data_IF_268511740474
#
_entry.id   IF_268511740474
#
_cell.length_a   1.000
_cell.length_b   1.000
_cell.length_c   1.000
_cell.angle_alpha   90.00
_cell.angle_beta   90.00
_cell.angle_gamma   90.00
#
_symmetry.space_group_name_H-M   'P 1'
#
loop_
_entity.id
_entity.type
_entity.pdbx_description
1 polymer ?
#
# COMPACT_ATOMS: atom_id res chain seq x y z
N UNK A 1 37.04 17.32 -12.79
CA UNK A 1 35.99 18.40 -12.48
C UNK A 1 34.42 17.59 -13.13
N UNK A 2 33.86 16.64 -11.87
CA UNK A 2 32.73 16.66 -12.14
C UNK A 2 31.82 17.90 -12.78
N UNK A 3 31.79 18.32 -14.02
CA UNK A 3 30.49 19.00 -14.02
C UNK A 3 29.13 18.92 -13.38
N UNK A 4 28.68 19.65 -12.56
CA UNK A 4 27.35 19.59 -11.91
C UNK A 4 26.13 19.02 -13.12
N UNK A 5 26.00 17.83 -12.30
CA UNK A 5 24.61 17.58 -13.17
C UNK A 5 22.99 18.58 -12.55
N UNK A 6 22.86 19.62 -13.14
CA UNK A 6 21.84 20.29 -12.69
C UNK A 6 20.49 19.58 -12.35
N UNK A 7 20.56 18.89 -13.08
CA UNK A 7 19.28 18.07 -12.63
C UNK A 7 19.21 17.14 -11.43
N UNK A 8 19.96 16.80 -10.44
CA UNK A 8 19.93 16.16 -8.90
C UNK A 8 19.27 17.67 -8.62
N UNK A 9 19.11 18.99 -8.62
CA UNK A 9 18.32 19.96 -8.28
C UNK A 9 17.25 19.77 -8.13
N UNK A 10 15.88 19.03 -8.92
CA UNK A 10 14.66 18.15 -9.17
C UNK A 10 14.38 17.39 -7.87
N UNK A 11 14.63 16.79 -7.67
CA UNK A 11 14.48 15.36 -6.66
C UNK A 11 14.76 16.24 -4.97
N UNK A 12 15.80 17.38 -4.77
CA UNK A 12 15.83 18.10 -3.58
C UNK A 12 14.85 19.27 -3.58
N UNK A 13 14.65 19.67 -4.99
CA UNK A 13 13.68 20.73 -4.85
C UNK A 13 12.26 19.83 -4.61
N UNK A 14 11.88 18.81 -5.14
CA UNK A 14 11.06 18.11 -4.79
C UNK A 14 10.74 17.29 -3.49
N UNK A 15 11.06 17.34 -2.81
CA UNK A 15 12.06 17.30 -1.30
C UNK A 15 11.57 17.94 -0.92
N UNK A 16 12.19 19.41 -0.87
CA UNK A 16 11.61 20.72 0.05
C UNK A 16 10.69 21.05 -0.34
N UNK A 17 9.74 20.87 -1.45
CA UNK A 17 8.80 21.07 -1.69
C UNK A 17 7.26 20.26 -0.91
N UNK A 18 7.89 18.70 -0.70
CA UNK A 18 6.99 18.14 -0.14
C UNK A 18 6.78 18.42 1.15
N UNK A 19 8.05 18.54 1.95
CA UNK A 19 8.02 18.62 3.07
C UNK A 19 7.65 20.24 3.77
N UNK A 20 7.91 21.25 2.62
CA UNK A 20 7.22 22.56 3.07
C UNK A 20 5.34 22.53 3.12
N UNK A 21 5.04 21.69 1.97
CA UNK A 21 3.92 21.53 1.55
C UNK A 21 2.67 20.58 2.51
N UNK A 22 3.31 19.56 3.40
CA UNK A 22 3.28 19.43 4.35
C UNK A 22 3.37 19.53 5.61
N UNK A 23 3.97 19.93 5.93
CA UNK A 23 4.62 20.84 7.55
C UNK A 23 3.22 20.76 8.50
N UNK A 24 3.44 20.13 9.63
CA UNK A 24 4.61 19.73 10.25
C UNK A 24 4.47 18.40 10.14
N UNK A 25 3.33 18.10 8.98
CA UNK A 25 3.28 16.48 9.14
C UNK A 25 1.85 15.82 8.48
N UNK A 26 1.29 15.34 7.93
CA UNK A 26 -0.43 15.62 8.42
C UNK A 26 -1.06 13.92 9.20
N UNK A 27 -1.95 13.77 9.57
CA UNK A 27 -2.16 12.89 10.58
C UNK A 27 -3.90 12.63 10.62
N UNK A 28 -4.13 11.49 9.98
CA UNK A 28 -4.87 10.89 10.71
C UNK A 28 -5.75 10.20 12.23
N UNK A 29 -6.50 9.80 12.29
CA UNK A 29 -6.59 9.40 13.59
C UNK A 29 -5.64 8.25 14.11
N UNK A 30 -5.51 7.50 12.78
CA UNK A 30 -4.27 6.19 12.61
C UNK A 30 -2.64 7.01 13.17
N UNK A 31 -2.67 8.04 12.73
CA UNK A 31 -1.61 8.81 13.21
C UNK A 31 -1.39 8.93 14.25
N UNK A 32 -2.53 10.00 14.83
CA UNK A 32 -2.23 10.70 16.04
C UNK A 32 -2.46 9.58 17.15
N UNK A 33 -3.07 8.35 16.94
CA UNK A 33 -3.11 7.18 17.44
C UNK A 33 -1.26 6.48 18.18
N UNK A 34 -1.10 6.25 16.94
CA UNK A 34 0.50 6.38 16.82
C UNK A 34 1.47 6.98 17.50
N UNK A 35 1.23 7.98 17.25
CA UNK A 35 1.94 9.18 18.20
C UNK A 35 1.92 9.44 19.71
N UNK A 36 0.35 9.22 20.00
CA UNK A 36 0.24 8.85 21.67
C UNK A 36 0.45 8.31 22.20
N UNK A 37 0.72 6.92 21.65
CA UNK A 37 1.33 5.59 22.06
C UNK A 37 2.95 5.70 22.09
N UNK A 38 3.62 6.40 21.20
CA UNK A 38 4.88 6.99 21.13
C UNK A 38 5.23 8.24 22.10
N UNK A 39 4.57 8.92 22.69
CA UNK A 39 4.33 10.09 23.98
C UNK A 39 4.49 9.35 25.16
N UNK A 40 3.46 8.68 25.17
CA UNK A 40 3.02 7.62 26.63
C UNK A 40 3.99 6.38 26.60
N UNK A 41 4.43 6.19 25.53
CA UNK A 41 5.35 4.84 25.46
C UNK A 41 4.45 3.42 26.16
N UNK A 42 3.13 3.52 25.92
CA UNK A 42 2.60 2.44 26.16
C UNK A 42 2.12 1.84 24.97
N UNK A 43 2.55 0.73 24.06
CA UNK A 43 2.35 0.43 22.51
C UNK A 43 1.41 -1.16 23.17
N UNK A 44 0.45 -0.96 21.76
CA UNK A 44 -0.46 -2.01 21.29
C UNK A 44 -0.29 -2.52 19.63
N UNK A 45 -0.30 -3.46 19.41
CA UNK A 45 -0.11 -3.86 18.17
C UNK A 45 -1.38 -3.15 17.69
N UNK A 46 -2.76 -2.41 17.28
CA UNK A 46 -3.31 -1.87 16.83
C UNK A 46 -2.48 -1.34 15.68
N UNK A 47 -1.63 -0.38 15.97
CA UNK A 47 -0.67 0.11 14.29
C UNK A 47 0.70 -0.80 14.55
N UNK A 48 1.50 -0.76 13.40
CA UNK A 48 2.78 -1.15 13.72
C UNK A 48 3.63 -0.93 14.64
N UNK A 49 4.16 -1.56 15.76
CA UNK A 49 4.81 -0.96 17.28
C UNK A 49 5.80 -0.75 16.78
N UNK A 50 6.63 -1.01 15.60
CA UNK A 50 7.96 -0.64 14.93
C UNK A 50 7.83 1.07 14.83
N UNK A 51 6.93 1.58 14.05
CA UNK A 51 6.26 3.13 13.72
C UNK A 51 6.55 3.81 14.86
N UNK A 52 5.59 2.97 15.70
CA UNK A 52 5.32 4.28 17.22
C UNK A 52 6.80 4.04 17.72
N UNK A 53 7.46 3.06 18.08
CA UNK A 53 8.60 3.06 18.88
C UNK A 53 9.60 3.99 18.21
N UNK A 54 9.93 4.02 16.82
CA UNK A 54 10.80 5.16 16.23
C UNK A 54 10.32 6.12 16.34
N UNK A 55 9.05 6.59 16.26
CA UNK A 55 8.51 8.12 16.48
C UNK A 55 8.80 8.40 17.93
N UNK A 56 9.14 7.66 19.33
CA UNK A 56 9.30 8.07 20.11
C UNK A 56 10.59 8.21 20.26
N UNK A 57 11.61 7.38 19.22
CA UNK A 57 12.69 7.76 19.61
C UNK A 57 13.36 9.10 18.86
N UNK A 58 12.57 9.29 18.07
CA UNK A 58 12.38 10.55 17.19
C UNK A 58 12.22 11.48 18.19
N UNK A 59 10.99 11.55 18.59
CA UNK A 59 10.55 12.43 19.65
C UNK A 59 11.30 12.96 20.98
N UNK A 60 12.83 11.90 20.81
CA UNK A 60 13.66 12.40 21.94
C UNK A 60 14.66 14.25 21.43
N UNK A 61 14.40 13.81 20.37
CA UNK A 61 15.20 15.00 19.27
C UNK A 61 14.44 16.18 19.00
N UNK A 62 13.42 15.77 18.41
CA UNK A 62 11.98 16.83 17.87
C UNK A 62 10.99 16.30 18.40
N UNK A 63 10.17 17.36 19.23
CA UNK A 63 8.72 16.78 19.58
C UNK A 63 8.17 16.99 17.91
N UNK A 64 7.13 16.40 18.24
CA UNK A 64 5.66 16.13 17.37
C UNK A 64 6.08 15.65 15.85
N UNK A 65 5.18 15.19 14.76
CA UNK A 65 5.10 14.79 13.34
C UNK A 65 5.95 14.78 12.39
N UNK A 66 6.79 16.58 12.73
CA UNK A 66 7.84 16.79 11.55
C UNK A 66 9.06 15.76 10.94
N UNK A 67 9.95 14.86 12.46
CA UNK A 67 10.66 14.02 12.30
C UNK A 67 10.14 12.76 11.38
N UNK A 68 9.17 12.64 12.02
CA UNK A 68 8.58 11.07 10.18
C UNK A 68 8.11 11.69 9.77
N UNK A 69 7.59 12.84 9.00
CA UNK A 69 7.12 13.93 7.64
C UNK A 69 8.84 13.71 7.07
N UNK A 70 9.70 14.05 7.29
CA UNK A 70 11.59 14.18 6.94
C UNK A 70 11.61 12.76 6.83
N UNK A 71 11.12 11.78 7.55
CA UNK A 71 12.06 10.78 7.55
C UNK A 71 11.09 9.47 6.22
N UNK A 72 10.24 9.68 5.77
CA UNK A 72 9.23 8.89 4.78
C UNK A 72 9.54 9.84 3.48
N UNK A 73 9.53 11.21 3.60
CA UNK A 73 9.63 12.10 2.27
C UNK A 73 11.41 12.01 1.90
N UNK A 74 11.74 12.07 2.60
CA UNK A 74 13.73 11.46 2.32
C UNK A 74 13.75 10.13 1.72
N UNK A 75 13.12 9.20 2.22
CA UNK A 75 12.92 7.45 1.55
C UNK A 75 12.17 7.62 0.15
N UNK A 76 11.04 8.74 -0.08
CA UNK A 76 10.86 8.63 -1.62
C UNK A 76 12.39 9.46 -2.02
N UNK A 77 12.22 10.41 -1.99
CA UNK A 77 13.52 11.83 -2.93
C UNK A 77 14.53 11.06 -3.13
N UNK A 78 15.05 10.06 -1.92
CA UNK A 78 16.44 9.57 -2.02
C UNK A 78 16.28 8.36 -3.39
N UNK A 79 15.46 7.88 -3.25
CA UNK A 79 14.93 6.72 -3.91
C UNK A 79 14.91 6.88 -5.41
N UNK A 80 14.25 8.27 -6.12
CA UNK A 80 14.19 9.19 -6.89
C UNK A 80 15.56 9.50 -7.22
N UNK A 81 16.34 10.00 -6.68
CA UNK A 81 17.64 10.96 -6.84
C UNK A 81 18.24 9.47 -7.17
N UNK A 82 18.62 8.20 -6.19
CA UNK A 82 19.34 7.08 -6.94
C UNK A 82 19.13 6.29 -8.13
N UNK A 83 17.67 6.60 -8.15
CA UNK A 83 17.19 5.62 -9.74
C UNK A 83 17.76 6.46 -10.76
N UNK A 84 17.71 8.13 -10.60
CA UNK A 84 18.03 8.99 -11.75
C UNK A 84 19.43 8.70 -12.18
N UNK A 85 20.37 8.55 -10.77
CA UNK A 85 21.93 8.44 -10.93
C UNK A 85 22.08 7.41 -11.70
N UNK A 86 21.32 6.59 -11.83
CA UNK A 86 22.06 5.08 -11.49
C UNK A 86 21.45 4.35 -13.60
N UNK A 87 20.31 5.09 -13.71
CA UNK A 87 20.00 4.22 -15.05
C UNK A 87 19.36 4.98 -16.08
N UNK A 88 19.50 6.61 -16.34
CA UNK A 88 18.72 7.19 -16.82
C UNK A 88 19.69 7.99 -18.29
N UNK A 89 19.62 7.58 -19.04
CA UNK A 89 19.80 8.49 -20.74
C UNK A 89 18.89 10.38 -20.32
N UNK A 90 19.71 10.72 -20.60
CA UNK A 90 19.54 12.71 -20.64
C UNK A 90 17.94 12.65 -20.92
N UNK A 91 17.59 12.20 -21.76
CA UNK A 91 16.19 12.14 -22.95
C UNK A 91 15.35 11.68 -21.87
N UNK A 92 15.43 10.80 -20.73
CA UNK A 92 14.29 9.79 -20.40
C UNK A 92 14.33 10.35 -18.90
N UNK A 93 15.31 10.99 -18.60
CA UNK A 93 15.68 11.67 -17.07
C UNK A 93 14.45 12.74 -16.62
N UNK A 94 13.50 12.98 -17.69
CA UNK A 94 12.26 14.06 -17.80
C UNK A 94 10.76 13.53 -17.16
N UNK A 95 11.01 12.48 -17.65
CA UNK A 95 9.88 11.51 -17.90
C UNK A 95 9.86 10.97 -16.47
N UNK A 96 11.07 10.38 -15.92
CA UNK A 96 10.99 9.60 -14.20
C UNK A 96 10.78 11.34 -13.33
N UNK A 97 11.45 12.01 -13.59
CA UNK A 97 11.00 13.30 -12.52
C UNK A 97 9.41 13.86 -12.97
N UNK A 98 8.85 14.36 -13.56
CA UNK A 98 7.65 14.46 -14.02
C UNK A 98 6.67 13.47 -13.53
N UNK A 99 6.83 12.11 -13.54
CA UNK A 99 5.76 11.09 -12.99
C UNK A 99 6.30 11.01 -11.33
N UNK A 100 7.53 11.26 -10.82
CA UNK A 100 7.81 11.58 -9.49
C UNK A 100 7.02 12.74 -8.87
N UNK A 101 6.60 13.53 -9.56
CA UNK A 101 5.61 14.94 -9.11
C UNK A 101 4.22 14.81 -9.48
N UNK A 102 3.57 13.75 -9.96
CA UNK A 102 2.45 12.90 -9.99
C UNK A 102 1.81 12.99 -9.25
N UNK A 103 0.18 13.18 -9.25
CA UNK A 103 -0.35 14.21 -8.01
C UNK A 103 -0.89 12.95 -7.10
N UNK A 104 -1.37 11.82 -7.86
CA UNK A 104 -1.68 10.54 -6.81
C UNK A 104 -1.09 10.01 -5.89
N UNK A 105 0.72 10.45 -6.80
CA UNK A 105 2.05 10.45 -5.54
C UNK A 105 2.58 11.18 -4.38
N UNK A 106 2.08 12.64 -4.50
CA UNK A 106 2.37 13.58 -4.20
C UNK A 106 1.14 13.89 -3.35
N UNK A 107 -0.23 13.61 -3.55
CA UNK A 107 -1.31 13.96 -2.44
C UNK A 107 -1.31 13.15 -0.98
N UNK A 108 -0.48 12.23 -0.79
CA UNK A 108 -0.51 11.09 0.49
C UNK A 108 0.62 11.15 0.65
N UNK A 109 2.02 12.15 0.23
CA UNK A 109 3.47 11.58 0.52
C UNK A 109 3.87 12.05 2.04
N UNK A 110 3.15 13.56 2.33
CA UNK A 110 2.92 13.79 3.71
C UNK A 110 2.35 13.21 4.54
N UNK A 111 1.07 12.42 4.50
CA UNK A 111 0.40 12.11 5.67
C UNK A 111 1.05 10.90 6.47
N UNK A 112 1.74 11.08 7.71
CA UNK A 112 1.89 9.72 8.62
C UNK A 112 1.44 8.73 8.74
N UNK A 113 1.34 7.85 7.46
CA UNK A 113 0.91 6.44 7.45
C UNK A 113 1.61 5.59 7.22
N UNK A 114 1.64 3.97 7.49
CA UNK A 114 2.47 2.98 7.29
C UNK A 114 2.30 2.35 6.26
N UNK A 115 0.79 3.03 5.29
CA UNK A 115 1.29 2.86 3.86
C UNK A 115 2.29 3.48 3.06
N UNK A 116 2.36 4.70 3.64
CA UNK A 116 3.17 5.65 3.24
C UNK A 116 4.78 5.61 3.15
N UNK A 117 5.15 5.45 4.74
CA UNK A 117 6.60 4.51 5.13
C UNK A 117 6.59 3.57 4.21
N UNK A 118 5.82 2.16 4.44
CA UNK A 118 6.23 1.47 3.74
C UNK A 118 6.66 1.45 1.55
N UNK A 119 5.60 1.93 1.05
CA UNK A 119 5.78 2.44 -0.42
C UNK A 119 7.19 2.99 -0.53
N UNK A 120 7.55 4.44 0.29
CA UNK A 120 8.55 4.71 0.47
C UNK A 120 9.96 3.96 0.76
N UNK A 121 9.89 3.36 1.58
CA UNK A 121 10.88 2.11 2.15
C UNK A 121 11.09 1.04 0.83
N UNK A 122 10.29 0.53 0.32
CA UNK A 122 10.42 -0.54 -0.76
C UNK A 122 10.89 0.34 -1.77
N UNK A 123 10.46 1.88 -2.07
CA UNK A 123 11.12 1.94 -3.41
C UNK A 123 12.43 2.29 -3.21
N UNK A 124 13.29 2.95 -1.97
CA UNK A 124 14.09 3.02 -1.43
C UNK A 124 14.92 1.86 -1.73
N UNK A 125 14.27 0.65 -1.36
CA UNK A 125 15.07 -0.59 -1.16
C UNK A 125 15.55 -0.95 -3.16
N UNK A 126 14.27 -0.67 -3.98
CA UNK A 126 13.99 -1.34 -4.65
C UNK A 126 15.70 -0.19 -5.80
N UNK A 127 15.70 0.86 -5.62
CA UNK A 127 16.51 1.71 -6.40
C UNK A 127 18.04 1.62 -6.03
N UNK A 128 18.26 1.12 -4.34
CA UNK A 128 19.42 0.76 -3.92
C UNK A 128 20.03 -1.01 -4.86
N UNK A 129 19.18 -1.30 -5.06
CA UNK A 129 19.42 -2.45 -5.71
C UNK A 129 19.58 -2.42 -7.14
N UNK A 130 19.50 -1.62 -7.60
CA UNK A 130 19.28 -1.35 -9.40
C UNK A 130 21.16 -1.31 -9.41
N UNK A 131 21.23 -1.52 -10.49
CA UNK A 131 22.92 -1.63 -10.78
C UNK A 131 23.95 -1.47 -9.55
N UNK A 132 23.95 -2.50 -8.81
CA UNK A 132 24.34 -2.33 -7.47
C UNK A 132 26.80 -2.49 -7.91
N UNK A 133 26.90 -1.20 -7.13
CA UNK A 133 28.06 -1.08 -7.79
C UNK A 133 29.07 -1.29 -6.07
N UNK A 134 30.17 -2.22 -5.92
CA UNK A 134 30.62 -2.08 -4.28
C UNK A 134 31.62 -0.85 -4.51
N UNK A 135 31.37 -0.27 -3.80
CA UNK A 135 32.46 1.13 -2.88
C UNK A 135 33.80 0.65 -2.94
N UNK A 136 34.82 1.16 -3.36
CA UNK A 136 36.14 0.77 -3.31
C UNK A 136 36.27 0.57 -1.95
N UNK A 137 35.63 1.35 -0.83
CA UNK A 137 36.17 1.78 0.68
C UNK A 137 35.38 0.37 1.42
N UNK A 138 35.92 -1.19 1.44
CA UNK A 138 34.98 -2.05 2.08
C UNK A 138 34.14 -1.61 3.70
N UNK A 139 34.57 -0.41 4.27
CA UNK A 139 33.31 -0.07 5.41
C UNK A 139 32.44 0.32 4.75
N UNK A 140 31.97 1.18 3.53
CA UNK A 140 30.92 2.05 3.20
C UNK A 140 30.55 0.65 2.74
N UNK A 141 30.75 -0.57 2.07
CA UNK A 141 29.66 -1.54 2.00
C UNK A 141 29.14 -2.14 2.88
N UNK A 142 29.73 -2.13 4.18
CA UNK A 142 29.24 -2.34 5.20
C UNK A 142 27.81 -1.67 6.23
N UNK A 143 27.98 0.01 5.70
CA UNK A 143 27.72 0.90 6.54
C UNK A 143 26.14 0.70 5.48
N UNK A 144 26.15 0.27 3.92
CA UNK A 144 25.06 0.61 3.35
C UNK A 144 24.44 -0.58 3.19
N UNK A 145 25.22 -1.95 3.83
CA UNK A 145 24.33 -3.40 3.59
C UNK A 145 23.81 -3.29 5.42
N UNK A 146 24.05 -2.88 6.31
CA UNK A 146 23.34 -2.49 7.28
C UNK A 146 22.04 -1.64 7.57
N UNK A 147 22.50 -0.23 7.03
CA UNK A 147 21.05 0.47 6.71
C UNK A 147 19.82 -0.48 5.48
N UNK A 148 20.62 -1.05 4.53
CA UNK A 148 19.15 -2.07 3.96
C UNK A 148 18.93 -2.67 4.83
N UNK A 149 19.61 -3.55 5.36
CA UNK A 149 19.07 -4.82 6.58
C UNK A 149 17.83 -4.03 7.02
N UNK A 150 18.02 -2.90 8.20
CA UNK A 150 17.36 -2.23 8.80
C UNK A 150 16.60 -1.64 8.09
N UNK A 151 16.29 -1.11 6.87
CA UNK A 151 15.76 -0.54 6.19
C UNK A 151 14.43 -1.91 5.96
N UNK A 152 14.93 -2.66 5.55
CA UNK A 152 14.25 -4.21 5.24
C UNK A 152 13.34 -4.48 6.40
N UNK A 153 14.04 -4.51 7.46
CA UNK A 153 13.27 -4.86 8.71
C UNK A 153 12.15 -3.99 9.53
N UNK A 154 12.43 -2.42 9.55
CA UNK A 154 11.36 -1.95 9.24
C UNK A 154 10.40 -1.73 8.46
N UNK A 155 10.59 -1.64 7.31
CA UNK A 155 9.23 -2.29 6.18
C UNK A 155 8.23 -3.69 6.37
N UNK A 156 8.99 -4.55 6.88
CA UNK A 156 8.21 -5.81 6.61
C UNK A 156 7.67 -5.87 8.08
N UNK A 157 7.81 -5.29 8.78
CA UNK A 157 7.21 -4.88 9.85
C UNK A 157 6.20 -3.56 9.99
N UNK A 158 6.61 -2.60 9.21
CA UNK A 158 5.66 -1.46 8.94
C UNK A 158 4.10 -2.03 8.66
N UNK A 159 3.96 -3.06 7.77
CA UNK A 159 2.96 -3.52 7.15
C UNK A 159 2.78 -5.32 7.04
N UNK A 160 2.60 -5.99 8.24
CA UNK A 160 2.73 -7.00 8.08
C UNK A 160 1.51 -8.15 7.45
N UNK A 161 0.85 -7.81 6.84
CA UNK A 161 0.05 -8.31 5.78
C UNK A 161 0.26 -8.35 4.81
N UNK A 162 1.77 -7.63 3.89
CA UNK A 162 2.19 -7.29 2.83
C UNK A 162 3.31 -8.60 2.74
N UNK A 163 3.34 -9.66 3.15
CA UNK A 163 4.19 -10.37 3.01
C UNK A 163 4.96 -10.88 1.87
N UNK A 164 3.77 -10.90 0.80
CA UNK A 164 4.32 -11.45 -0.11
C UNK A 164 5.16 -10.42 -0.74
N UNK A 165 4.92 -9.08 -1.03
CA UNK A 165 5.63 -7.82 -1.47
C UNK A 165 7.14 -8.18 -0.91
N UNK A 166 6.96 -8.07 0.44
CA UNK A 166 8.57 -8.22 0.98
C UNK A 166 9.34 -9.52 0.18
N UNK A 167 8.66 -10.53 0.44
CA UNK A 167 9.41 -11.52 -0.48
C UNK A 167 9.85 -11.13 -2.05
N UNK A 168 9.26 -10.68 -2.55
CA UNK A 168 9.64 -10.52 -4.31
C UNK A 168 10.39 -9.38 -3.78
N UNK A 169 10.71 -8.45 -2.83
CA UNK A 169 11.99 -6.85 -3.01
C UNK A 169 12.79 -7.60 -2.40
N UNK A 170 12.74 -8.35 -1.22
CA UNK A 170 13.80 -9.03 -0.78
C UNK A 170 14.95 -10.22 -1.83
N UNK A 171 13.55 -10.96 -2.33
CA UNK A 171 14.09 -11.71 -3.81
C UNK A 171 15.08 -10.53 -4.42
N UNK A 172 14.65 -9.29 -5.16
CA UNK A 172 15.23 -8.38 -5.79
C UNK A 172 16.19 -8.17 -5.35
N UNK A 173 16.89 -7.74 -3.84
CA UNK A 173 17.68 -6.97 -3.10
C UNK A 173 18.52 -8.53 -2.69
N UNK A 174 18.66 -9.21 -2.38
CA UNK A 174 19.76 -10.63 -2.62
C UNK A 174 20.00 -10.65 -3.83
N UNK A 175 19.35 -10.92 -4.90
CA UNK A 175 19.62 -11.12 -6.33
C UNK A 175 20.82 -10.30 -6.76
N UNK A 176 20.61 -8.66 -6.28
CA UNK A 176 21.39 -8.05 -6.18
C UNK A 176 22.99 -7.68 -5.96
N UNK A 177 22.88 -8.62 -4.62
CA UNK A 177 24.13 -9.18 -4.07
C UNK A 177 24.75 -10.50 -4.72
N UNK A 178 23.76 -11.57 -5.00
CA UNK A 178 24.32 -12.68 -5.03
C UNK A 178 24.20 -13.31 -6.69
N UNK A 179 24.74 -12.59 -7.43
CA UNK A 179 24.59 -12.54 -9.16
C UNK A 179 24.97 -13.97 -9.73
N UNK A 180 25.73 -14.35 -9.05
CA UNK A 180 26.20 -16.13 -9.39
C UNK A 180 25.96 -17.23 -8.72
N UNK A 181 24.90 -16.97 -8.04
CA UNK A 181 23.85 -18.34 -7.28
C UNK A 181 22.53 -18.26 -7.95
N UNK A 182 22.49 -19.26 -7.58
CA UNK A 182 21.11 -19.95 -8.71
C UNK A 182 20.12 -19.43 -8.31
N UNK A 183 19.19 -19.08 -8.90
CA UNK A 183 17.67 -18.82 -8.46
C UNK A 183 16.87 -19.38 -7.76
N UNK A 184 16.93 -20.53 -7.42
CA UNK A 184 16.23 -21.17 -6.91
C UNK A 184 16.59 -20.69 -5.02
N UNK A 185 18.08 -21.24 -5.38
CA UNK A 185 18.95 -20.59 -3.94
C UNK A 185 18.53 -19.85 -3.84
N UNK A 186 18.35 -18.34 -4.35
CA UNK A 186 18.10 -16.79 -4.03
C UNK A 186 16.22 -17.33 -3.57
N UNK A 187 15.90 -17.77 -4.03
CA UNK A 187 14.34 -18.10 -3.61
C UNK A 187 14.01 -18.26 -2.39
N UNK A 188 15.21 -19.88 -2.31
CA UNK A 188 14.97 -20.30 -0.69
C UNK A 188 15.63 -19.39 0.35
N UNK A 189 16.79 -18.97 -0.20
CA UNK A 189 17.48 -17.16 1.46
C UNK A 189 16.25 -16.14 0.88
N UNK A 190 15.91 -15.83 0.06
CA UNK A 190 14.95 -15.09 0.57
C UNK A 190 13.46 -15.38 1.45
N UNK A 191 12.96 -16.27 0.84
CA UNK A 191 11.87 -17.21 1.79
C UNK A 191 12.39 -17.67 3.22
N UNK A 192 13.53 -17.93 3.53
CA UNK A 192 14.06 -18.21 4.86
C UNK A 192 14.42 -16.65 5.49
N UNK A 193 15.14 -15.56 4.41
CA UNK A 193 14.94 -14.11 5.27
C UNK A 193 13.96 -13.52 5.46
N UNK A 194 13.15 -13.49 4.66
CA UNK A 194 11.68 -13.19 4.94
C UNK A 194 10.97 -13.29 6.38
N UNK A 195 11.24 -14.87 6.68
CA UNK A 195 10.33 -15.35 7.47
C UNK A 195 11.06 -14.62 8.86
N UNK A 196 12.56 -14.75 8.91
CA UNK A 196 13.24 -14.64 10.09
C UNK A 196 12.47 -13.01 10.62
N UNK A 197 12.51 -12.07 9.41
CA UNK A 197 12.12 -10.36 9.26
C UNK A 197 10.85 -10.46 10.02
N UNK A 198 10.00 -11.34 9.92
CA UNK A 198 8.80 -11.19 10.73
C UNK A 198 8.75 -11.86 12.05
N UNK A 199 9.36 -12.90 12.16
CA UNK A 199 9.76 -13.61 13.46
C UNK A 199 10.42 -12.38 14.27
N UNK A 200 11.58 -11.87 13.49
CA UNK A 200 12.25 -10.69 14.68
C UNK A 200 11.28 -9.99 14.97
N UNK A 201 10.13 -9.12 13.81
CA UNK A 201 9.05 -8.35 14.05
C UNK A 201 8.32 -8.73 15.10
N UNK A 202 8.11 -9.86 15.24
CA UNK A 202 6.81 -10.60 16.33
C UNK A 202 7.84 -10.39 17.60
N UNK A 203 8.73 -11.00 17.66
CA UNK A 203 10.01 -11.38 19.02
C UNK A 203 9.89 -9.60 19.89
N UNK A 204 10.50 -8.39 18.58
CA UNK A 204 10.17 -7.23 18.67
C UNK A 204 9.41 -7.06 19.65
N UNK A 205 8.02 -7.09 18.87
CA UNK A 205 6.80 -6.68 19.40
C UNK A 205 6.50 -7.15 20.96
N UNK A 206 6.31 -8.15 20.95
CA UNK A 206 5.73 -9.29 22.09
C UNK A 206 7.01 -9.12 23.25
N UNK A 207 8.31 -9.83 23.07
CA UNK A 207 9.16 -9.55 24.03
C UNK A 207 9.99 -8.80 24.41
N UNK A 208 10.64 -7.82 23.58
CA UNK A 208 11.07 -6.57 23.57
C UNK A 208 10.14 -5.39 24.02
N UNK A 209 9.43 -4.80 23.23
CA UNK A 209 8.54 -3.64 23.61
C UNK A 209 7.47 -3.55 24.67
N UNK A 210 6.51 -5.28 24.78
CA UNK A 210 5.70 -5.55 25.44
C UNK A 210 4.57 -5.17 24.96
N UNK A 211 4.39 -4.92 23.42
CA UNK A 211 3.10 -4.62 23.52
C UNK A 211 2.11 -5.00 23.61
N UNK A 212 0.60 -4.57 23.91
CA UNK A 212 -0.39 -5.22 24.76
C UNK A 212 -1.59 -5.50 23.35
N UNK A 213 -1.72 -6.72 22.97
CA UNK A 213 -2.51 -7.12 22.19
C UNK A 213 -3.63 -6.90 21.62
N UNK A 214 -4.17 -6.15 20.39
CA UNK A 214 -5.48 -5.91 20.76
C UNK A 214 -7.03 -6.59 19.98
N UNK A 215 -6.25 -7.62 19.45
CA UNK A 215 -6.83 -8.69 18.88
C UNK A 215 -7.83 -8.52 17.20
N UNK A 216 -6.68 -7.35 16.72
CA UNK A 216 -7.01 -6.54 15.27
C UNK A 216 -7.72 -8.14 14.78
N UNK A 217 -7.64 -9.10 14.51
CA UNK A 217 -8.35 -10.41 13.78
C UNK A 217 -9.45 -10.02 14.17
N UNK A 218 -10.04 -9.66 15.28
CA UNK A 218 -11.70 -9.59 15.94
C UNK A 218 -12.20 -8.82 14.35
N UNK A 219 -11.62 -7.93 14.20
CA UNK A 219 -12.64 -7.26 13.22
C UNK A 219 -12.99 -7.76 11.91
N UNK A 220 -12.04 -8.60 11.10
CA UNK A 220 -12.48 -9.12 10.09
C UNK A 220 -13.13 -10.65 10.60
N UNK A 221 -13.23 -10.72 11.49
CA UNK A 221 -14.17 -11.79 11.64
C UNK A 221 -15.52 -11.46 12.09
N UNK A 222 -15.37 -10.66 12.89
CA UNK A 222 -16.96 -9.78 12.93
C UNK A 222 -17.15 -9.77 12.11
N UNK A 223 -16.58 -8.60 10.70
CA UNK A 223 -17.49 -8.56 9.94
C UNK A 223 -17.76 -9.82 8.81
N UNK A 224 -17.20 -10.75 8.81
CA UNK A 224 -17.57 -12.08 8.37
C UNK A 224 -18.81 -12.71 9.06
N UNK A 225 -19.42 -12.52 10.27
CA UNK A 225 -19.89 -12.99 11.14
C UNK A 225 -21.38 -12.46 10.84
N UNK A 226 -20.99 -10.83 10.87
CA UNK A 226 -22.49 -10.38 10.42
C UNK A 226 -23.22 -10.40 9.29
N UNK A 227 -21.90 -10.73 8.18
CA UNK A 227 -22.72 -11.25 7.04
C UNK A 227 -23.43 -12.63 6.65
N UNK A 228 -22.80 -13.94 7.96
CA UNK A 228 -23.70 -14.79 8.48
C UNK A 228 -24.63 -14.59 9.08
N UNK A 229 -24.72 -13.79 9.91
CA UNK A 229 -26.04 -13.61 10.68
C UNK A 229 -27.26 -12.79 9.81
N UNK A 230 -26.87 -12.43 8.95
CA UNK A 230 -28.15 -11.61 8.25
C UNK A 230 -28.17 -12.96 6.93
N UNK A 231 -27.85 -14.06 6.65
CA UNK A 231 -27.75 -15.11 5.86
C UNK A 231 -28.47 -16.08 6.56
N UNK A 232 -28.11 -15.92 7.55
CA UNK A 232 -29.10 -17.28 8.70
C UNK A 232 -30.24 -16.63 9.34
N UNK A 233 -30.67 -15.44 9.43
CA UNK A 233 -31.34 -14.41 10.41
C UNK A 233 -31.24 -14.04 11.55
N UNK A 234 -29.96 -14.25 12.30
CA UNK A 234 -30.21 -14.55 13.58
C UNK A 234 -28.29 -14.36 13.86
N UNK A 235 -28.16 -13.77 15.04
CA UNK A 235 -27.09 -13.56 15.73
C UNK A 235 -25.83 -14.43 15.89
N UNK A 236 -24.81 -14.77 15.32
CA UNK A 236 -23.74 -16.02 14.95
C UNK A 236 -22.57 -15.27 16.42
N UNK A 237 -22.81 -14.13 16.51
CA UNK A 237 -22.03 -13.20 18.12
C UNK A 237 -22.81 -12.75 19.26
N UNK A 238 -23.05 -14.22 19.82
CA UNK A 238 -23.67 -13.54 21.43
C UNK A 238 -24.29 -12.12 22.08
N UNK A 239 -22.69 -11.70 21.94
CA UNK A 239 -22.89 -10.30 22.30
C UNK A 239 -23.74 -8.99 21.20
N UNK A 240 -23.66 -9.69 20.23
CA UNK A 240 -24.28 -8.25 19.26
C UNK A 240 -25.59 -8.80 19.61
N UNK A 241 -26.23 -7.89 19.52
CA UNK A 241 -28.29 -8.24 19.02
C UNK A 241 -28.10 -8.40 17.60
N UNK A 242 -28.91 -9.21 16.82
CA UNK A 242 -29.33 -9.21 15.44
C UNK A 242 -30.07 -8.36 14.87
N UNK A 243 -30.75 -7.35 15.33
CA UNK A 243 -31.65 -6.16 15.51
C UNK A 243 -30.78 -5.25 15.11
N UNK A 244 -29.42 -4.94 15.45
CA UNK A 244 -28.54 -4.21 15.85
C UNK A 244 -27.25 -4.04 14.55
N UNK A 245 -27.55 -5.53 14.40
CA UNK A 245 -26.79 -5.73 13.01
C UNK A 245 -27.45 -5.63 11.43
N UNK A 246 -28.63 -5.78 11.91
CA UNK A 246 -29.90 -5.69 10.20
C UNK A 246 -30.15 -3.62 10.41
N UNK A 247 -29.84 -3.11 10.78
CA UNK A 247 -30.53 -1.43 11.97
C UNK A 247 -29.55 -0.81 10.91
N UNK A 248 -28.69 -1.55 10.46
CA UNK A 248 -27.75 -0.04 9.95
C UNK A 248 -27.69 -0.36 8.18
N UNK A 249 -28.35 -1.62 7.61
CA UNK A 249 -28.31 -2.31 6.35
C UNK A 249 -28.58 -1.04 5.14
N UNK A 250 -29.71 -0.62 5.47
CA UNK A 250 -30.45 0.19 4.22
C UNK A 250 -29.23 1.55 4.36
N UNK A 251 -28.59 1.97 5.16
CA UNK A 251 -28.12 3.34 4.95
C UNK A 251 -26.29 2.55 4.68
N UNK A 252 -25.98 1.37 4.79
CA UNK A 252 -24.77 0.85 4.00
C UNK A 252 -24.93 -0.12 2.67
N UNK A 253 -26.39 -0.36 2.30
CA UNK A 253 -26.33 -1.01 0.58
C UNK A 253 -26.69 0.77 0.07
N UNK A 254 -27.56 1.59 0.74
CA UNK A 254 -27.41 3.10 -0.09
C UNK A 254 -26.38 3.75 -1.03
N UNK A 255 -25.72 3.05 0.36
CA UNK A 255 -23.72 4.42 0.19
C UNK A 255 -22.61 3.09 -0.33
N UNK A 256 -23.29 1.79 -0.67
CA UNK A 256 -22.38 0.61 -1.23
C UNK A 256 -21.04 0.47 -0.27
N UNK A 257 -21.72 0.19 1.21
CA UNK A 257 -20.45 0.30 1.70
C UNK A 257 -20.60 -1.30 2.60
N UNK A 258 -19.61 -2.18 2.41
CA UNK A 258 -19.44 -3.33 2.72
C UNK A 258 -18.65 -3.80 3.65
N UNK A 259 -18.41 -2.64 4.41
CA UNK A 259 -17.27 -3.00 5.74
C UNK A 259 -18.44 -2.95 6.79
N UNK A 260 -19.42 -3.94 7.05
CA UNK A 260 -20.11 -3.75 7.73
C UNK A 260 -19.82 -3.77 9.32
N UNK A 261 -18.54 -4.06 9.88
CA UNK A 261 -18.55 -3.95 11.28
C UNK A 261 -18.36 -2.66 11.62
N UNK A 262 -17.51 -1.81 10.22
CA UNK A 262 -17.10 -0.59 10.46
C UNK A 262 -18.36 0.77 10.89
N UNK A 263 -19.41 0.11 9.36
CA UNK A 263 -20.46 0.85 9.51
C UNK A 263 -21.00 0.96 10.34
N UNK A 264 -21.48 -0.32 10.52
CA UNK A 264 -22.60 -0.65 11.70
C UNK A 264 -22.36 -0.59 12.84
N UNK A 265 -21.43 -1.25 13.79
CA UNK A 265 -20.97 -1.43 14.85
C UNK A 265 -20.13 -0.74 15.72
N UNK A 266 -19.13 0.30 14.82
CA UNK A 266 -18.67 1.34 15.70
C UNK A 266 -18.99 2.78 15.25
N UNK A 267 -20.24 2.76 14.40
CA UNK A 267 -21.41 3.95 14.45
C UNK A 267 -22.21 4.40 16.49
N UNK A 268 -22.39 3.13 16.51
CA UNK A 268 -23.02 2.72 17.55
C UNK A 268 -22.45 2.96 18.72
N UNK A 269 -20.68 3.14 18.68
CA UNK A 269 -20.10 3.30 20.04
C UNK A 269 -20.57 2.07 21.00
N UNK A 270 -21.66 1.00 21.11
CA UNK A 270 -22.60 0.09 21.56
C UNK A 270 -21.20 -1.24 21.69
N UNK A 271 -20.49 -1.39 21.18
CA UNK A 271 -20.04 -3.08 20.98
C UNK A 271 -18.75 -2.43 20.75
N UNK A 272 -17.96 -3.04 21.38
CA UNK A 272 -16.09 -3.13 21.36
C UNK A 272 -15.70 -4.62 21.09
N UNK A 273 -15.72 -4.72 19.77
CA UNK A 273 -15.06 -5.86 19.34
C UNK A 273 -13.65 -6.42 19.28
N UNK A 274 -13.05 -5.79 20.13
CA UNK A 274 -11.75 -6.08 20.44
C UNK A 274 -11.94 -6.93 21.84
N UNK A 275 -13.08 -6.49 22.80
CA UNK A 275 -13.42 -7.26 23.96
C UNK A 275 -14.02 -8.91 23.62
N UNK A 276 -14.34 -9.54 22.46
CA UNK A 276 -15.02 -11.15 21.92
C UNK A 276 -13.89 -11.57 22.04
N UNK A 277 -14.10 -13.17 22.37
CA UNK A 277 -13.40 -14.15 22.28
C UNK A 277 -12.79 -14.75 20.78
N UNK A 278 -11.22 -14.31 20.63
CA UNK A 278 -10.94 -14.61 19.17
C UNK A 278 -11.40 -15.78 18.83
N UNK A 279 -11.10 -17.25 19.64
CA UNK A 279 -11.10 -18.55 19.17
C UNK A 279 -12.51 -18.78 19.08
N UNK A 280 -13.93 -18.27 19.80
CA UNK A 280 -14.51 -18.60 19.28
C UNK A 280 -15.22 -17.78 18.11
N UNK A 281 -15.04 -16.98 17.39
CA UNK A 281 -14.99 -16.13 16.49
C UNK A 281 -14.23 -16.82 15.41
N UNK A 282 -13.65 -17.38 15.68
CA UNK A 282 -12.80 -18.38 14.56
C UNK A 282 -13.40 -19.56 14.48
N UNK A 283 -13.80 -19.94 15.17
CA UNK A 283 -14.30 -21.27 15.01
C UNK A 283 -15.74 -21.39 14.77
N UNK A 284 -16.73 -20.07 14.94
CA UNK A 284 -17.88 -20.00 14.37
C UNK A 284 -17.75 -20.15 12.81
N UNK A 285 -16.54 -18.75 12.36
CA UNK A 285 -16.22 -18.11 10.89
C UNK A 285 -15.97 -19.43 10.10
N UNK A 286 -14.85 -20.48 10.86
CA UNK A 286 -14.59 -21.53 9.98
C UNK A 286 -16.43 -22.45 9.34
N UNK A 287 -17.06 -22.84 10.57
CA UNK A 287 -18.12 -23.77 10.41
C UNK A 287 -19.15 -23.05 9.27
N UNK A 288 -19.17 -21.61 9.20
CA UNK A 288 -20.17 -20.70 8.57
C UNK A 288 -19.45 -20.81 6.62
N UNK A 289 -18.15 -20.62 7.03
CA UNK A 289 -17.38 -20.79 5.69
C UNK A 289 -17.58 -22.46 5.45
N UNK A 290 -17.76 -22.97 5.95
CA UNK A 290 -17.63 -24.88 5.28
C UNK A 290 -19.41 -25.09 5.03
N UNK A 291 -20.13 -24.17 5.62
CA UNK A 291 -21.90 -24.25 5.44
C UNK A 291 -22.06 -23.25 4.13
N UNK A 292 -21.45 -22.19 3.87
CA UNK A 292 -21.75 -21.36 3.04
C UNK A 292 -20.75 -21.03 1.88
N UNK A 293 -19.62 -22.00 1.25
CA UNK A 293 -18.46 -21.82 0.76
C UNK A 293 -19.13 -20.42 -0.20
N UNK A 294 -19.47 -20.58 -0.93
CA UNK A 294 -20.12 -19.74 -1.73
C UNK A 294 -20.97 -18.44 -1.51
N UNK A 295 -21.78 -18.09 -0.68
CA UNK A 295 -22.03 -17.21 -0.12
C UNK A 295 -20.64 -16.37 0.64
N UNK A 296 -19.70 -17.08 1.03
CA UNK A 296 -18.44 -16.48 1.59
C UNK A 296 -17.67 -15.76 0.55
N UNK A 297 -17.26 -16.48 -0.96
CA UNK A 297 -16.87 -16.11 -1.83
C UNK A 297 -17.39 -15.02 -2.73
N UNK A 298 -19.27 -15.28 -2.56
CA UNK A 298 -19.98 -13.87 -3.40
C UNK A 298 -19.44 -12.96 -2.28
N UNK A 299 -19.80 -12.36 -0.82
CA UNK A 299 -19.08 -11.53 0.00
C UNK A 299 -18.12 -11.10 -0.41
N UNK A 300 -16.74 -12.19 -0.64
CA UNK A 300 -15.42 -11.21 -0.32
C UNK A 300 -15.34 -10.69 -1.84
N UNK A 301 -15.76 -11.36 -2.86
CA UNK A 301 -15.93 -10.58 -3.99
C UNK A 301 -16.61 -9.07 -4.25
N UNK A 302 -17.36 -8.95 -3.97
CA UNK A 302 -18.40 -8.05 -3.67
C UNK A 302 -18.08 -7.05 -2.81
N UNK A 303 -17.11 -7.26 -1.39
CA UNK A 303 -16.05 -6.23 -0.93
C UNK A 303 -14.91 -5.77 -1.56
N UNK A 304 -14.62 -6.57 -2.48
CA UNK A 304 -13.22 -6.66 -2.99
C UNK A 304 -13.70 -5.42 -4.08
N UNK A 305 -14.88 -5.43 -4.90
CA UNK A 305 -15.26 -5.18 -5.51
C UNK A 305 -15.60 -3.43 -5.76
N UNK A 306 -16.17 -2.99 -4.27
CA UNK A 306 -16.59 -2.01 -3.54
C UNK A 306 -14.88 -1.49 -3.26
N UNK A 307 -14.06 -1.92 -2.80
CA UNK A 307 -13.02 -1.49 -2.48
C UNK A 307 -12.25 -1.04 -3.79
N UNK A 308 -12.38 -2.14 -5.10
CA UNK A 308 -11.80 -1.55 -6.14
C UNK A 308 -12.64 -0.16 -7.32
N UNK A 309 -13.68 0.49 -6.32
CA UNK A 309 -14.45 1.17 -6.90
C UNK A 309 -14.72 0.71 -8.83
N UNK A 310 -15.80 1.21 -8.99
CA UNK A 310 -16.11 1.54 -10.52
C UNK A 310 -15.36 3.24 -10.49
N UNK A 311 -14.89 3.52 -11.46
CA UNK A 311 -14.91 4.90 -12.43
C UNK A 311 -15.79 6.05 -11.98
N UNK A 312 -16.96 5.52 -11.57
CA UNK A 312 -18.00 6.73 -11.34
C UNK A 312 -17.91 6.98 -9.94
N UNK A 313 -17.27 6.32 -9.13
CA UNK A 313 -17.24 6.53 -7.48
C UNK A 313 -16.48 8.01 -7.33
N UNK A 314 -17.05 9.02 -6.70
CA UNK A 314 -16.73 10.11 -6.72
C UNK A 314 -15.79 10.34 -5.49
N UNK A 315 -15.66 9.30 -4.51
CA UNK A 315 -15.30 9.60 -3.29
C UNK A 315 -13.85 8.65 -2.64
N UNK A 316 -13.02 8.31 -3.64
CA UNK A 316 -11.68 7.89 -2.93
C UNK A 316 -11.28 8.88 -2.27
N UNK A 317 -10.50 8.39 -0.68
CA UNK A 317 -9.85 9.32 -0.34
C UNK A 317 -8.54 9.56 -0.21
N UNK A 318 -8.62 10.61 -1.04
CA UNK A 318 -7.19 10.51 -1.56
C UNK A 318 -6.02 11.99 -1.37
N UNK A 319 -7.10 13.01 -0.39
CA UNK A 319 -6.34 13.96 0.68
C UNK A 319 -6.80 13.89 2.11
N UNK A 320 -5.85 13.96 2.78
CA UNK A 320 -5.97 14.02 4.58
C UNK A 320 -6.82 15.80 4.62
N UNK A 321 -7.69 15.41 4.55
CA UNK A 321 -8.65 16.66 5.04
C UNK A 321 -8.16 17.25 6.12
N UNK A 322 -8.29 18.66 6.36
CA UNK A 322 -8.02 19.63 7.48
C UNK A 322 -6.40 19.24 7.82
N UNK A 323 -5.38 18.48 7.10
CA UNK A 323 -3.91 18.41 7.21
C UNK A 323 -3.93 17.46 8.49
N UNK A 324 -4.27 17.64 9.75
CA UNK A 324 -4.44 17.13 11.26
C UNK A 324 -5.60 17.09 11.59
N UNK A 325 -5.91 15.96 12.13
CA UNK A 325 -7.30 15.67 12.45
C UNK A 325 -7.66 16.29 13.92
N UNK A 326 -8.73 16.55 14.53
CA UNK A 326 -8.75 16.95 15.81
C UNK A 326 -8.45 15.79 17.02
N UNK A 327 -7.58 16.48 17.94
CA UNK A 327 -7.17 16.13 18.75
C UNK A 327 -6.52 16.69 20.18
N UNK A 328 -6.58 15.91 21.21
CA UNK A 328 -5.73 16.40 22.29
C UNK A 328 -4.45 16.70 23.00
N UNK A 329 -3.83 16.05 21.31
CA UNK A 329 -2.11 15.72 21.65
C UNK A 329 -1.34 17.52 21.54
N UNK A 330 -2.79 18.60 21.61
CA UNK A 330 -1.99 19.99 20.94
C UNK A 330 -1.53 20.22 19.42
N UNK A 331 -1.47 18.98 18.95
CA UNK A 331 -0.91 19.08 17.55
C UNK A 331 -1.94 19.68 15.94
N UNK A 332 -1.29 20.55 15.54
CA UNK A 332 -2.10 22.09 15.00
C UNK A 332 -1.55 22.00 13.29
N UNK A 333 -2.04 22.09 11.75
CA UNK A 333 -1.63 22.71 10.97
C UNK A 333 -2.27 23.45 10.54
N UNK A 334 -1.27 24.61 10.13
CA UNK A 334 -2.03 25.82 8.96
C UNK A 334 -1.69 25.60 7.55
N UNK A 335 -3.26 25.53 6.94
CA UNK A 335 -2.38 25.43 5.21
C UNK A 335 -1.66 26.37 4.76
N UNK A 336 -0.41 26.37 4.43
CA UNK A 336 0.35 27.41 3.56
C UNK A 336 0.22 27.56 2.39
N UNK A 337 1.01 28.73 1.22
CA UNK A 337 0.82 28.48 -0.33
C UNK A 337 1.00 26.89 -0.89
N UNK A 338 2.07 26.22 -0.28
CA UNK A 338 2.56 25.07 -0.80
C UNK A 338 1.44 24.07 -1.02
N UNK A 339 0.57 24.14 0.64
CA UNK A 339 -0.26 22.88 0.68
C UNK A 339 -1.52 23.34 0.32
N UNK A 340 -2.06 24.63 -0.11
CA UNK A 340 -3.22 24.84 -0.92
C UNK A 340 -2.96 24.65 -2.16
N UNK A 341 -1.77 25.21 -3.29
CA UNK A 341 -1.50 24.70 -4.00
C UNK A 341 -1.08 22.94 -4.49
N UNK A 342 -0.72 22.53 -3.88
CA UNK A 342 -0.46 20.65 -3.77
C UNK A 342 -1.60 20.13 -4.01
N UNK A 343 -2.68 20.88 -2.96
CA UNK A 343 -4.20 20.32 -3.16
C UNK A 343 -4.91 20.58 -4.07
N UNK A 344 -4.71 21.78 -4.37
CA UNK A 344 -5.75 22.17 -5.96
C UNK A 344 -5.34 21.42 -7.17
N UNK A 345 -3.98 21.26 -7.26
CA UNK A 345 -3.12 20.25 -8.14
C UNK A 345 -3.81 18.75 -8.23
N UNK A 346 -3.52 18.54 -6.86
CA UNK A 346 -4.42 16.69 -6.80
C UNK A 346 -5.77 16.87 -6.77
N UNK A 347 -6.57 18.17 -6.52
CA UNK A 347 -8.55 17.92 -6.94
C UNK A 347 -8.80 18.20 -8.45
N UNK A 348 -7.62 19.00 -9.09
CA UNK A 348 -7.70 19.35 -10.65
C UNK A 348 -7.70 17.66 -11.15
N UNK A 349 -6.38 17.24 -10.66
CA UNK A 349 -6.36 16.03 -11.22
C UNK A 349 -7.08 14.72 -10.81
N UNK A 350 -7.73 14.78 -10.13
CA UNK A 350 -9.19 13.93 -9.47
C UNK A 350 -10.50 14.23 -10.65
N UNK A 351 -10.36 15.60 -10.32
CA UNK A 351 -11.62 15.88 -11.53
C UNK A 351 -11.21 15.30 -12.89
N UNK A 352 -10.00 16.38 -13.59
CA UNK A 352 -9.73 15.39 -15.28
C UNK A 352 -9.38 14.17 -15.29
N UNK A 353 -8.87 13.62 -14.52
CA UNK A 353 -8.29 12.08 -14.70
C UNK A 353 -8.94 11.44 -13.28
N UNK A 354 -9.93 10.85 -12.85
CA UNK A 354 -10.46 10.42 -11.53
C UNK A 354 -9.77 8.74 -11.19
N UNK A 355 -9.31 8.46 -12.77
CA UNK A 355 -9.10 6.61 -12.57
C UNK A 355 -7.15 6.64 -12.19
N UNK A 356 -6.68 7.72 -11.93
CA UNK A 356 -5.63 7.66 -11.56
C UNK A 356 -5.57 7.46 -9.77
N UNK A 357 -6.05 7.69 -9.49
CA UNK A 357 -7.21 7.62 -7.68
C UNK A 357 -8.20 6.47 -8.02
N UNK A 358 -8.44 5.60 -8.82
CA UNK A 358 -8.72 4.38 -8.74
C UNK A 358 -7.79 2.82 -8.29
N UNK A 359 -8.12 2.12 -7.54
CA UNK A 359 -7.95 0.61 -7.46
C UNK A 359 -7.61 -0.22 -8.68
N UNK A 360 -8.67 0.11 -9.12
CA UNK A 360 -9.30 -0.67 -10.40
C UNK A 360 -7.94 -0.97 -11.62
N UNK A 361 -7.78 0.92 -11.98
CA UNK A 361 -6.95 1.12 -12.64
C UNK A 361 -5.29 0.76 -12.30
N UNK A 362 -5.24 0.82 -11.36
CA UNK A 362 -3.89 0.28 -10.76
C UNK A 362 -3.83 -1.52 -10.75
N UNK A 363 -4.58 -2.05 -10.35
CA UNK A 363 -4.67 -3.68 -10.58
C UNK A 363 -4.55 -4.08 -12.17
N UNK A 364 -5.13 -3.23 -12.96
CA UNK A 364 -5.27 -3.59 -14.59
C UNK A 364 -3.62 -3.16 -15.37
N UNK A 365 -3.25 -1.97 -14.77
CA UNK A 365 -2.23 -1.54 -14.99
C UNK A 365 -0.69 -2.42 -14.49
N UNK A 366 -0.85 -3.03 -13.19
CA UNK A 366 0.24 -3.23 -12.98
C UNK A 366 0.23 -4.83 -13.42
N UNK A 367 -0.97 -5.76 -13.84
CA UNK A 367 -1.19 -6.85 -14.90
C UNK A 367 -0.98 -6.48 -16.14
N UNK A 368 -0.89 -5.51 -16.71
CA UNK A 368 -0.31 -5.08 -17.93
C UNK A 368 1.35 -4.62 -18.14
N UNK A 369 1.60 -4.36 -17.43
CA UNK A 369 3.00 -4.34 -16.31
C UNK A 369 3.61 -5.94 -16.70
N UNK A 370 3.33 -6.49 -15.35
CA UNK A 370 3.79 -8.07 -15.78
C UNK A 370 3.86 -8.63 -16.73
N UNK A 371 2.31 -8.57 -17.30
CA UNK A 371 2.77 -9.40 -18.76
C UNK A 371 3.91 -8.76 -19.94
N UNK A 372 3.83 -7.35 -20.37
CA UNK A 372 5.00 -6.72 -20.83
C UNK A 372 6.63 -7.31 -20.69
N UNK A 373 6.62 -7.26 -19.19
CA UNK A 373 8.16 -7.47 -18.35
C UNK A 373 8.34 -8.55 -18.30
N UNK A 374 7.47 -9.57 -18.16
CA UNK A 374 7.37 -11.61 -18.40
C UNK A 374 7.61 -11.67 -19.80
N UNK A 375 7.65 -11.10 -21.06
CA UNK A 375 7.81 -11.55 -22.28
C UNK A 375 9.35 -10.83 -22.11
N UNK A 376 9.98 -10.09 -21.93
CA UNK A 376 11.59 -9.25 -21.95
C UNK A 376 12.35 -9.89 -20.76
N UNK A 377 11.87 -10.65 -19.75
CA UNK A 377 12.17 -11.38 -18.93
C UNK A 377 13.79 -11.52 -18.51
N UNK A 378 14.66 -11.67 -20.28
CA UNK A 378 15.95 -12.15 -20.27
C UNK A 378 16.73 -10.79 -20.32
N UNK A 379 16.62 -9.47 -19.61
CA UNK A 379 17.18 -8.25 -19.42
C UNK A 379 17.32 -8.01 -18.10
N UNK A 380 18.56 -8.29 -17.26
CA UNK A 380 18.84 -7.54 -15.96
C UNK A 380 17.61 -6.52 -15.69
N UNK A 381 17.19 -5.30 -16.39
CA UNK A 381 16.49 -4.27 -15.80
C UNK A 381 15.12 -4.63 -16.22
N UNK A 382 14.86 -5.32 -16.91
CA UNK A 382 13.40 -6.34 -17.44
C UNK A 382 12.78 -7.27 -16.13
N UNK A 383 13.84 -7.85 -15.36
CA UNK A 383 13.61 -8.41 -14.00
C UNK A 383 12.99 -7.56 -12.96
N UNK A 384 13.47 -6.48 -12.67
CA UNK A 384 13.11 -5.26 -11.34
C UNK A 384 11.87 -5.14 -12.09
N UNK A 385 12.02 -4.69 -13.36
CA UNK A 385 10.46 -3.95 -13.58
C UNK A 385 9.15 -5.00 -13.65
N UNK A 386 9.32 -6.51 -13.80
CA UNK A 386 8.82 -7.50 -13.79
C UNK A 386 8.42 -7.70 -11.89
N UNK A 387 9.32 -7.40 -11.24
CA UNK A 387 9.44 -7.87 -9.62
C UNK A 387 8.23 -6.64 -8.90
N UNK A 388 8.54 -5.27 -9.22
CA UNK A 388 7.87 -3.99 -9.14
C UNK A 388 6.76 -4.47 -9.95
N UNK A 389 6.19 -4.51 -11.01
CA UNK A 389 4.89 -4.86 -11.61
C UNK A 389 3.98 -5.77 -10.54
N UNK A 390 4.77 -7.10 -10.32
CA UNK A 390 4.36 -8.27 -9.83
C UNK A 390 3.84 -8.19 -8.56
N UNK A 391 4.73 -7.26 -7.96
CA UNK A 391 4.43 -6.62 -6.14
C UNK A 391 3.36 -5.92 -6.45
N UNK A 392 2.93 -4.92 -6.99
CA UNK A 392 1.77 -3.49 -7.87
C UNK A 392 0.90 -4.59 -7.43
N UNK A 393 0.68 -5.84 -7.94
CA UNK A 393 -0.54 -6.52 -8.54
C UNK A 393 -1.08 -7.42 -7.21
N UNK A 394 0.34 -7.78 -7.00
CA UNK A 394 -0.21 -8.43 -5.29
C UNK A 394 -0.69 -7.50 -4.37
N UNK A 395 -0.07 -6.43 -4.32
CA UNK A 395 -0.17 -5.49 -3.19
C UNK A 395 -1.89 -4.99 -3.10
N UNK A 396 -2.25 -4.99 -4.39
CA UNK A 396 -3.74 -4.49 -4.27
C UNK A 396 -4.83 -5.97 -4.60
N UNK A 397 -4.31 -6.87 -4.79
CA UNK A 397 -5.44 -7.86 -4.86
C UNK A 397 -5.59 -9.13 -3.58
N UNK A 398 -4.21 -8.38 -2.87
CA UNK A 398 -4.23 -9.02 -1.23
C UNK A 398 -5.38 -8.77 -0.83
N UNK A 399 -6.36 -7.35 -1.05
CA UNK A 399 -7.07 -6.70 -0.36
C UNK A 399 -8.76 -7.46 -0.34
N UNK A 400 -8.65 -8.79 -1.64
CA UNK A 400 -9.67 -9.48 -1.62
C UNK A 400 -9.62 -10.25 -0.37
N UNK A 401 -9.31 -10.53 0.77
CA UNK A 401 -8.90 -11.30 1.80
C UNK A 401 -9.39 -9.93 3.26
N UNK A 402 -9.96 -8.80 2.63
CA UNK A 402 -10.17 -7.97 3.90
C UNK A 402 -9.67 -6.60 3.33
N UNK A 403 -10.83 -5.72 2.68
CA UNK A 403 -10.33 -4.39 2.12
C UNK A 403 -10.85 -3.58 3.98
N UNK A 404 -10.10 -2.41 3.89
CA UNK A 404 -10.65 -1.76 4.95
C UNK A 404 -11.71 -0.91 4.84
N UNK A 405 -11.90 -0.30 3.02
CA UNK A 405 -12.61 0.71 2.33
C UNK A 405 -11.70 1.70 1.03
N UNK A 406 -12.23 2.32 0.62
CA UNK A 406 -12.62 3.11 -0.44
C UNK A 406 -11.21 4.12 0.00
N UNK A 407 -10.22 3.78 0.39
CA UNK A 407 -8.77 4.64 1.05
C UNK A 407 -7.71 4.51 -0.34
N UNK A 408 -7.12 5.56 -0.75
CA UNK A 408 -6.06 5.63 -1.68
C UNK A 408 -4.83 4.71 -1.04
N UNK A 409 -4.69 5.19 0.05
CA UNK A 409 -3.74 4.90 1.09
C UNK A 409 -3.25 3.48 1.16
N UNK A 410 -4.78 2.53 0.76
CA UNK A 410 -4.21 0.76 0.79
C UNK A 410 -4.01 0.10 -0.30
N UNK A 411 -3.62 1.05 -2.11
CA UNK A 411 -3.01 0.52 -3.16
C UNK A 411 -1.58 1.44 -3.51
N UNK A 412 -1.79 2.42 -2.48
CA UNK A 412 -0.36 3.15 -2.79
C UNK A 412 0.95 3.03 -3.39
N UNK A 413 1.16 1.66 -2.69
CA UNK A 413 2.78 1.04 -3.30
C UNK A 413 2.34 0.63 -4.80
N UNK A 414 1.14 0.02 -5.12
CA UNK A 414 0.66 -0.52 -6.50
C UNK A 414 1.03 1.04 -7.37
N UNK A 415 0.38 2.06 -7.10
CA UNK A 415 0.12 3.04 -7.76
C UNK A 415 1.97 3.70 -8.17
N UNK A 416 2.80 3.86 -7.27
CA UNK A 416 4.32 3.92 -7.18
C UNK A 416 4.56 2.64 -8.03
N UNK A 417 5.12 1.23 -7.59
CA UNK A 417 5.45 0.16 -8.03
C UNK A 417 5.34 0.31 -9.69
N UNK A 418 3.56 0.15 -9.71
CA UNK A 418 3.59 0.08 -11.65
C UNK A 418 4.16 1.44 -12.49
N UNK A 419 3.75 2.73 -12.14
CA UNK A 419 4.52 3.70 -12.97
C UNK A 419 6.19 3.86 -12.81
N UNK A 420 6.65 3.03 -11.84
CA UNK A 420 7.99 2.89 -12.05
C UNK A 420 8.46 1.36 -12.91
N UNK A 421 7.67 0.65 -13.28
CA UNK A 421 8.07 -0.54 -13.79
C UNK A 421 8.03 -0.56 -14.92
N UNK A 422 6.56 0.96 -15.22
CA UNK A 422 6.35 1.19 -17.17
C UNK A 422 7.23 1.81 -17.45
N UNK A 423 8.09 2.87 -16.41
CA UNK A 423 9.04 3.63 -16.61
C UNK A 423 10.31 2.86 -17.25
N UNK A 424 10.86 1.92 -15.63
CA UNK A 424 11.82 1.18 -16.72
C UNK A 424 11.14 0.11 -17.82
N UNK A 425 10.51 -0.32 -18.00
CA UNK A 425 10.08 -0.93 -19.27
C UNK A 425 10.00 0.31 -20.77
N UNK A 426 9.88 1.35 -20.48
CA UNK A 426 10.00 2.52 -22.02
C UNK A 426 11.50 2.78 -22.09
N UNK A 427 12.02 2.91 -20.73
CA UNK A 427 13.59 3.21 -20.82
C UNK A 427 14.11 1.92 -21.51
N UNK A 428 13.79 0.67 -21.63
CA UNK A 428 14.45 -0.23 -22.47
C UNK A 428 13.62 -0.43 -24.05
N UNK A 429 12.44 -0.09 -24.02
CA UNK A 429 11.71 -0.44 -25.12
C UNK A 429 12.45 0.52 -26.71
N UNK A 430 13.17 -0.28 -27.45
CA UNK A 430 13.49 0.08 -28.90
C UNK A 430 12.49 0.95 -29.70
N UNK A 431 10.96 0.28 -29.39
CA UNK A 431 9.67 0.79 -30.24
C UNK A 431 8.34 0.71 -29.33
N UNK A 432 7.22 1.87 -29.69
CA UNK A 432 6.34 2.06 -29.01
C UNK A 432 5.52 0.83 -28.44
N UNK A 433 4.65 1.16 -27.60
CA UNK A 433 3.65 -0.25 -26.64
C UNK A 433 2.97 -0.48 -27.99
N UNK A 434 2.17 0.21 -28.69
CA UNK A 434 1.31 -0.11 -29.89
C UNK A 434 1.97 -1.10 -31.31
N UNK A 435 3.31 -0.86 -31.49
CA UNK A 435 4.12 -1.51 -31.98
C UNK A 435 4.21 -3.55 -31.45
N UNK A 436 4.23 -3.25 -30.16
CA UNK A 436 4.47 -4.70 -29.86
C UNK A 436 3.33 -5.07 -29.55
N UNK A 437 2.34 -4.88 -29.44
CA UNK A 437 1.21 -5.32 -29.37
C UNK A 437 0.59 -6.14 -30.64
N UNK A 438 1.09 -5.32 -31.39
CA UNK A 438 0.62 -5.16 -33.11
C UNK A 438 1.64 -6.60 -33.70
N UNK A 439 2.65 -6.59 -33.25
CA UNK A 439 3.68 -8.03 -33.21
C UNK A 439 3.63 -9.24 -32.65
N UNK A 440 2.94 -8.68 -31.44
CA UNK A 440 2.68 -9.99 -31.16
C UNK A 440 2.38 -11.37 -31.43
N UNK A 441 2.68 -12.24 -30.67
CA UNK A 441 2.08 -13.85 -31.70
C UNK A 441 0.20 -13.91 -31.12
N UNK A 442 0.09 -14.90 -31.96
CA UNK A 442 -1.30 -14.91 -32.00
C UNK A 442 -2.00 -15.34 -30.57
N UNK A 443 -1.51 -16.27 -29.54
CA UNK A 443 -2.25 -16.32 -28.32
C UNK A 443 -1.80 -14.99 -27.19
N UNK A 444 -0.85 -14.14 -27.50
CA UNK A 444 -0.77 -12.98 -26.80
C UNK A 444 -1.65 -12.10 -27.45
N UNK A 445 -2.11 -12.12 -28.54
CA UNK A 445 -3.13 -10.76 -28.73
C UNK A 445 -4.48 -11.43 -28.32
N UNK A 446 -4.22 -12.90 -28.36
CA UNK A 446 -6.13 -13.38 -27.87
C UNK A 446 -5.94 -12.95 -26.21
N UNK A 447 -4.73 -13.16 -25.75
CA UNK A 447 -4.73 -12.77 -24.00
C UNK A 447 -5.11 -11.43 -24.13
N UNK A 448 -4.13 -10.39 -24.82
CA UNK A 448 -4.93 -8.86 -24.98
C UNK A 448 -6.50 -8.60 -25.08
N UNK A 449 -6.80 -9.48 -25.90
CA UNK A 449 -7.88 -9.15 -26.38
C UNK A 449 -9.34 -10.24 -25.01
N UNK A 450 -8.52 -10.80 -24.63
CA UNK A 450 -9.08 -11.72 -23.17
C UNK A 450 -9.32 -10.65 -21.94
N UNK A 451 -8.04 -9.97 -21.92
CA UNK A 451 -7.90 -8.69 -20.21
C UNK A 451 -8.89 -7.56 -21.21
N UNK A 452 -8.63 -7.02 -21.79
CA UNK A 452 -9.67 -6.06 -22.61
C UNK A 452 -11.23 -6.02 -21.96
N UNK A 453 -11.63 -7.22 -22.73
CA UNK A 453 -13.14 -7.94 -22.25
C UNK A 453 -13.26 -7.93 -20.98
N UNK A 454 -12.47 -8.89 -20.10
CA UNK A 454 -12.63 -8.69 -18.87
C UNK A 454 -12.79 -7.68 -18.11
N UNK A 455 -11.48 -6.54 -18.51
CA UNK A 455 -11.65 -5.25 -17.94
C UNK A 455 -12.95 -4.38 -18.34
N UNK A 456 -13.60 -4.63 -19.70
CA UNK A 456 -14.78 -4.18 -19.76
C UNK A 456 -15.86 -4.87 -19.28
N UNK A 457 -16.21 -6.10 -19.05
CA UNK A 457 -17.11 -6.85 -18.04
C UNK A 457 -16.97 -6.06 -16.69
N UNK A 458 -15.89 -6.43 -16.45
CA UNK A 458 -15.61 -5.38 -14.57
C UNK A 458 -15.87 -4.35 -14.86
N UNK A 459 -16.25 -3.66 -15.43
CA UNK A 459 -16.48 -2.55 -15.51
C UNK A 459 -17.98 -2.28 -15.76
N UNK A 460 -18.89 -3.23 -16.31
CA UNK A 460 -20.14 -3.34 -17.11
C UNK A 460 -20.68 -4.26 -15.37
N UNK A 461 -20.11 -4.79 -14.74
CA UNK A 461 -20.59 -6.18 -13.71
C UNK A 461 -21.25 -4.76 -12.40
N UNK A 462 -19.78 -4.09 -12.39
CA UNK A 462 -19.83 -3.74 -11.35
C UNK A 462 -21.24 -2.23 -11.11
N UNK A 463 -21.24 -2.33 -12.62
CA UNK A 463 -22.62 -1.24 -12.47
C UNK A 463 -23.73 -1.43 -12.56
N UNK A 464 -23.81 -2.71 -12.55
CA UNK A 464 -25.57 -3.75 -12.46
C UNK A 464 -25.42 -4.73 -11.35
N UNK A 465 -24.62 -5.22 -10.58
CA UNK A 465 -24.63 -6.01 -9.68
C UNK A 465 -25.42 -5.04 -8.47
N UNK A 466 -26.73 -5.31 -8.73
CA UNK A 466 -27.51 -5.09 -7.45
C UNK A 466 -26.93 -5.65 -6.14
N UNK A 467 -26.47 -4.89 -5.80
CA UNK A 467 -26.36 -5.41 -3.69
C UNK A 467 -26.98 -5.98 -2.94
N UNK A 468 -28.78 -5.29 -3.00
CA UNK A 468 -29.50 -6.24 -2.68
C UNK A 468 -30.13 -7.76 -2.75
N UNK A 469 -29.49 -8.18 -4.38
CA UNK A 469 -29.77 -9.63 -4.50
C UNK A 469 -28.44 -10.68 -4.23
N UNK A 470 -27.57 -10.16 -3.39
CA UNK A 470 -26.64 -10.44 -3.00
C UNK A 470 -26.77 -10.91 -1.11
N UNK A 471 -27.52 -9.58 -0.79
CA UNK A 471 -27.69 -9.73 0.68
C UNK A 471 -29.36 -10.47 0.55
N UNK A 472 -30.26 -10.48 0.01
CA UNK A 472 -31.60 -10.92 -0.27
C UNK A 472 -31.97 -12.14 -0.95
N UNK A 473 -31.06 -12.90 -1.08
CA UNK A 473 -30.77 -14.31 -1.58
C UNK A 473 -30.13 -15.01 -1.23
#
# INVERSE_FOLDING_TARGET
MYKGKPQLLLPIMGWALSITAFYPGFMSPDSLNQYSQALNKSFNDHHPVVMAVLWSEFNKLVSGPFPMLIFQVTMYWLAIGIIYLKKIEKNNSIILILLSFSPFILSILGVIWKDVHFAAGLLLLVASSLDRKKFKIRFLNIIVLTLEVLLILYIANVRGNSWLVILLITYLWINSYLKSVTTLKKICASLIFTIGLFGVGQYFTYQVVKAKQTSIVNDYLVDNLIYFSILEGESLIPEIEYDDMVACLPATIAEMKLNLRFFCLNISGKYNTSSLNTDQLLDESKQMIVKHPWAFIKYKLAAFSEFQGTFWHKNYYYWQTGGVDSNTLGIEQTDNFFTISLKKYSDTFATLLPFVFSPLFWLWSSLVAVTLSWRRRNIDTENVSLILAASAFLYNFQNILGAGGPDFRYFYWSAIATTFSMILLKLNMPHSLAHEIKTSSAPWKFFWIVLTIVFIFQVQIFHHVNYLDLIQK
#
